data_IF_886822568095
#
_entry.id   IF_886822568095
#
_cell.length_a   1.000
_cell.length_b   1.000
_cell.length_c   1.000
_cell.angle_alpha   90.00
_cell.angle_beta   90.00
_cell.angle_gamma   90.00
#
_symmetry.space_group_name_H-M   'P 1'
#
loop_
_entity.id
_entity.type
_entity.pdbx_description
1 polymer ?
#
# COMPACT_ATOMS: atom_id res chain seq x y z
N UNK A 1 24.02 -16.08 13.15
CA UNK A 1 23.75 -17.11 13.97
C UNK A 1 22.05 -17.51 14.11
N UNK A 2 21.75 -17.37 12.42
CA UNK A 2 20.71 -18.83 12.30
C UNK A 2 20.78 -20.00 12.49
N UNK A 3 20.67 -20.49 14.07
CA UNK A 3 20.59 -21.68 14.84
C UNK A 3 19.62 -22.32 13.88
N UNK A 4 20.30 -23.10 13.09
CA UNK A 4 19.68 -24.92 13.29
C UNK A 4 18.46 -25.16 13.81
N UNK A 5 17.00 -24.01 14.33
CA UNK A 5 15.89 -24.40 14.15
C UNK A 5 15.41 -25.76 12.95
N UNK A 6 15.51 -25.19 12.02
CA UNK A 6 14.85 -26.62 10.75
C UNK A 6 14.71 -27.71 11.03
N UNK A 7 16.16 -28.30 11.99
CA UNK A 7 16.52 -29.55 12.49
C UNK A 7 15.72 -30.29 13.19
N UNK A 8 14.77 -29.36 14.10
CA UNK A 8 14.08 -30.05 15.39
C UNK A 8 12.47 -29.96 15.20
N UNK A 9 11.86 -29.62 13.70
CA UNK A 9 10.55 -29.45 13.18
C UNK A 9 10.00 -30.82 13.33
N UNK A 10 8.98 -31.39 13.31
CA UNK A 10 8.89 -32.45 12.66
C UNK A 10 7.97 -32.72 11.56
N UNK A 11 8.14 -34.02 10.83
CA UNK A 11 8.01 -33.99 9.54
C UNK A 11 6.71 -33.38 8.99
N UNK A 12 6.00 -33.23 9.98
CA UNK A 12 4.08 -32.58 9.90
C UNK A 12 4.69 -31.24 10.13
N UNK A 13 5.17 -30.79 10.52
CA UNK A 13 5.52 -28.95 10.76
C UNK A 13 6.12 -28.18 9.80
N UNK A 14 7.51 -29.31 9.28
CA UNK A 14 8.01 -28.68 8.37
C UNK A 14 6.99 -28.85 6.99
N UNK A 15 6.07 -30.15 6.60
CA UNK A 15 5.43 -29.03 5.83
C UNK A 15 4.27 -28.51 5.77
N UNK A 16 3.99 -28.59 6.80
CA UNK A 16 2.57 -26.92 7.42
C UNK A 16 3.56 -25.80 6.93
N UNK A 17 4.33 -25.73 7.57
CA UNK A 17 5.55 -24.43 7.20
C UNK A 17 5.47 -24.45 5.77
N UNK A 18 5.96 -25.19 5.43
CA UNK A 18 6.17 -25.11 3.70
C UNK A 18 5.20 -24.82 2.82
N UNK A 19 3.63 -25.11 2.90
CA UNK A 19 2.58 -24.31 2.96
C UNK A 19 2.61 -23.27 2.92
N UNK A 20 2.45 -23.06 4.04
CA UNK A 20 1.93 -21.39 4.57
C UNK A 20 3.40 -20.39 4.55
N UNK A 21 4.54 -20.79 3.90
CA UNK A 21 5.57 -20.24 3.62
C UNK A 21 5.37 -19.53 2.38
N UNK A 22 5.62 -17.92 2.58
CA UNK A 22 4.86 -17.06 0.91
C UNK A 22 6.55 -16.78 0.84
N UNK A 23 7.14 -17.58 -0.48
CA UNK A 23 7.97 -16.87 -1.43
C UNK A 23 8.32 -14.99 -1.48
N UNK A 24 8.98 -14.70 -1.47
CA UNK A 24 9.12 -13.00 -1.52
C UNK A 24 8.97 -12.76 -2.79
N UNK A 25 8.58 -13.92 -3.84
CA UNK A 25 8.31 -13.52 -5.41
C UNK A 25 7.23 -13.75 -5.50
N UNK A 26 6.11 -14.44 -4.39
CA UNK A 26 4.83 -14.42 -4.90
C UNK A 26 4.19 -13.64 -3.95
N UNK A 27 4.60 -12.88 -2.59
CA UNK A 27 4.25 -11.81 -1.73
C UNK A 27 3.26 -10.95 -2.40
N UNK A 28 3.81 -10.48 -3.54
CA UNK A 28 2.88 -9.13 -4.78
C UNK A 28 2.11 -9.83 -4.57
N UNK A 29 1.73 -11.22 -5.59
CA UNK A 29 0.45 -11.78 -6.30
C UNK A 29 -0.70 -11.47 -4.91
N UNK A 30 -0.28 -12.26 -3.95
CA UNK A 30 -1.10 -12.30 -2.69
C UNK A 30 -1.15 -11.06 -2.44
N UNK A 31 -0.18 -9.87 -2.19
CA UNK A 31 -1.05 -8.63 -1.39
C UNK A 31 -1.61 -7.70 -2.59
N UNK A 32 -1.33 -7.92 -3.94
CA UNK A 32 -2.43 -7.71 -4.57
C UNK A 32 -3.84 -8.37 -4.93
N UNK A 33 -4.09 -9.88 -4.74
CA UNK A 33 -5.06 -10.08 -4.60
C UNK A 33 -6.25 -9.56 -2.80
N UNK A 34 -5.06 -9.33 -2.24
CA UNK A 34 -5.78 -9.26 -1.01
C UNK A 34 -6.02 -7.42 -0.63
N UNK A 35 -5.28 -6.59 -1.70
CA UNK A 35 -6.29 -4.85 -2.03
C UNK A 35 -6.91 -5.45 -3.08
N UNK A 36 -7.07 -6.21 -3.68
CA UNK A 36 -9.00 -6.70 -4.34
C UNK A 36 -10.02 -7.00 -3.19
N UNK A 37 -9.60 -7.73 -2.23
CA UNK A 37 -10.38 -8.19 -1.68
C UNK A 37 -10.54 -7.42 -0.33
N UNK A 38 -9.89 -6.47 0.04
CA UNK A 38 -9.92 -5.04 0.91
C UNK A 38 -11.28 -4.02 -0.04
N UNK A 39 -10.56 -3.79 -1.19
CA UNK A 39 -11.71 -2.98 -2.42
C UNK A 39 -13.20 -3.54 -2.40
N UNK A 40 -13.35 -4.65 -2.49
CA UNK A 40 -14.63 -5.35 -2.81
C UNK A 40 -15.34 -5.14 -1.02
N UNK A 41 -14.44 -5.44 0.36
CA UNK A 41 -14.98 -5.42 1.27
C UNK A 41 -15.46 -3.90 1.90
N UNK A 42 -14.80 -3.09 1.58
CA UNK A 42 -14.66 -1.40 1.37
C UNK A 42 -16.09 -1.06 1.50
N UNK A 43 -15.80 -1.52 -0.05
CA UNK A 43 -17.18 -1.12 -0.62
C UNK A 43 -18.43 -1.56 -0.08
N UNK A 44 -18.82 -2.80 0.00
CA UNK A 44 -19.53 -3.72 1.17
C UNK A 44 -20.19 -2.97 2.36
N UNK A 45 -18.50 -2.32 2.84
CA UNK A 45 -18.98 -1.71 4.48
C UNK A 45 -19.34 -0.54 4.48
N UNK A 46 -18.70 0.35 3.33
CA UNK A 46 -19.55 1.57 3.61
C UNK A 46 -21.00 1.75 2.41
N UNK A 47 -21.56 1.21 1.41
CA UNK A 47 -22.89 0.64 1.83
C UNK A 47 -23.68 0.70 2.39
N UNK A 48 -23.56 -1.06 3.60
CA UNK A 48 -24.29 -0.87 4.51
C UNK A 48 -24.18 0.24 5.35
N UNK A 49 -23.09 1.12 5.48
CA UNK A 49 -23.34 2.19 6.77
C UNK A 49 -24.18 3.38 6.16
N UNK A 50 -24.94 3.44 4.67
CA UNK A 50 -25.30 4.48 4.06
C UNK A 50 -24.92 5.27 3.77
N UNK A 51 -23.36 5.24 3.20
CA UNK A 51 -22.71 5.63 2.21
C UNK A 51 -22.80 5.70 0.73
N UNK A 52 -22.99 6.69 -0.07
CA UNK A 52 -23.11 6.12 -1.38
C UNK A 52 -21.92 6.66 -2.23
N UNK A 53 -21.07 5.68 -2.31
CA UNK A 53 -19.27 5.68 -2.80
C UNK A 53 -19.81 6.50 -4.37
N UNK A 54 -20.61 6.49 -5.05
CA UNK A 54 -20.90 6.43 -6.41
C UNK A 54 -21.06 7.62 -6.36
N UNK A 55 -20.89 8.66 -5.97
CA UNK A 55 -21.25 9.93 -5.56
C UNK A 55 -19.52 10.54 -5.27
N UNK A 56 -18.81 9.66 -4.43
CA UNK A 56 -17.60 10.05 -4.52
C UNK A 56 -16.49 9.87 -5.55
N UNK A 57 -16.87 8.52 -6.01
CA UNK A 57 -15.85 7.85 -6.90
C UNK A 57 -16.52 7.74 -8.26
N UNK A 58 -16.17 8.54 -9.39
CA UNK A 58 -16.17 8.34 -10.57
C UNK A 58 -15.70 7.21 -11.18
N UNK A 59 -16.46 5.91 -11.98
CA UNK A 59 -15.86 4.81 -12.66
C UNK A 59 -15.78 5.03 -14.09
N UNK A 60 -16.33 6.10 -14.41
CA UNK A 60 -15.73 6.10 -16.26
C UNK A 60 -15.86 7.72 -16.33
N UNK A 61 -14.66 7.69 -17.13
CA UNK A 61 -14.43 9.25 -17.24
C UNK A 61 -15.41 9.54 -18.76
N UNK A 62 -16.62 9.16 -19.53
CA UNK A 62 -17.25 8.95 -20.64
C UNK A 62 -19.10 9.51 -20.28
N UNK A 63 -19.07 8.84 -19.13
CA UNK A 63 -20.95 8.43 -18.09
C UNK A 63 -21.06 9.40 -17.38
N UNK A 64 -21.43 10.84 -17.58
CA UNK A 64 -21.58 12.01 -16.39
C UNK A 64 -22.71 11.13 -15.60
N UNK A 65 -23.27 9.53 -15.31
CA UNK A 65 -24.16 8.78 -14.60
C UNK A 65 -22.70 7.95 -13.69
N UNK A 66 -22.71 8.63 -12.01
CA UNK A 66 -22.28 7.83 -10.88
C UNK A 66 -22.81 6.62 -11.09
N UNK A 67 -21.53 5.42 -11.19
CA UNK A 67 -21.85 3.66 -11.04
C UNK A 67 -22.32 3.35 -9.74
N UNK A 68 -24.41 3.26 -9.95
CA UNK A 68 -24.84 2.91 -8.87
C UNK A 68 -24.05 2.22 -8.03
N UNK A 69 -24.66 2.07 -6.35
CA UNK A 69 -23.64 1.32 -5.31
C UNK A 69 -24.00 -0.15 -5.40
N UNK A 70 -25.50 -0.63 -6.00
CA UNK A 70 -24.90 -2.07 -6.78
C UNK A 70 -24.26 -2.26 -8.07
N UNK A 71 -23.75 -1.35 -8.54
CA UNK A 71 -23.00 -2.10 -9.84
C UNK A 71 -21.68 -2.09 -9.73
N UNK A 72 -20.97 -1.06 -8.70
CA UNK A 72 -19.96 -1.50 -8.07
C UNK A 72 -19.80 -2.35 -6.88
N UNK A 73 -20.60 -3.05 -6.12
CA UNK A 73 -20.57 -3.99 -5.25
C UNK A 73 -20.63 -4.92 -6.25
N UNK A 74 -21.62 -5.25 -6.79
CA UNK A 74 -21.80 -6.50 -8.26
C UNK A 74 -19.89 -6.65 -8.66
N UNK A 75 -19.99 -5.70 -9.53
CA UNK A 75 -18.38 -5.86 -10.09
C UNK A 75 -17.23 -5.95 -9.10
N UNK A 76 -17.02 -5.28 -7.76
CA UNK A 76 -16.07 -5.47 -7.04
C UNK A 76 -15.73 -6.99 -6.70
N UNK A 77 -16.81 -7.38 -6.20
CA UNK A 77 -17.56 -8.68 -5.67
C UNK A 77 -17.01 -10.14 -6.81
N UNK A 78 -17.73 -9.66 -8.22
CA UNK A 78 -17.09 -10.34 -9.45
C UNK A 78 -15.67 -10.99 -9.49
N UNK A 79 -14.81 -9.63 -9.33
CA UNK A 79 -13.56 -9.51 -9.51
C UNK A 79 -12.33 -10.25 -8.76
N UNK A 80 -13.19 -9.62 -7.47
CA UNK A 80 -12.48 -10.47 -5.99
C UNK A 80 -12.68 -11.85 -6.45
N UNK A 81 -14.12 -12.48 -6.91
CA UNK A 81 -13.82 -14.57 -6.70
C UNK A 81 -13.18 -14.79 -7.92
N UNK A 82 -13.16 -14.39 -8.91
CA UNK A 82 -13.03 -14.57 -9.81
C UNK A 82 -11.36 -14.71 -9.84
N UNK A 83 -10.47 -13.34 -9.62
CA UNK A 83 -9.13 -13.93 -9.30
C UNK A 83 -9.01 -14.90 -8.13
N UNK A 84 -9.64 -14.83 -7.18
CA UNK A 84 -9.08 -15.56 -5.67
C UNK A 84 -9.57 -17.14 -6.18
N UNK A 85 -10.14 -17.44 -7.27
CA UNK A 85 -10.53 -19.01 -7.76
C UNK A 85 -9.46 -19.43 -8.81
N UNK A 86 -8.36 -18.37 -9.50
CA UNK A 86 -7.40 -18.52 -10.07
C UNK A 86 -6.22 -18.59 -9.21
N UNK A 87 -5.74 -17.51 -8.49
CA UNK A 87 -4.58 -17.16 -7.84
C UNK A 87 -4.37 -18.16 -6.75
N UNK A 88 -5.31 -18.52 -5.77
CA UNK A 88 -5.00 -19.04 -4.91
C UNK A 88 -4.47 -20.80 -4.62
N UNK A 89 -5.22 -21.43 -6.06
CA UNK A 89 -4.44 -22.55 -6.22
C UNK A 89 -2.93 -22.35 -6.52
N UNK A 90 -2.75 -21.51 -7.93
CA UNK A 90 -1.49 -21.49 -8.22
C UNK A 90 -0.44 -20.77 -7.53
N UNK A 91 -0.92 -20.50 -6.17
CA UNK A 91 -0.18 -20.01 -5.02
C UNK A 91 0.42 -20.70 -4.32
N UNK A 92 -0.64 -22.33 -4.36
CA UNK A 92 -0.05 -23.23 -3.49
C UNK A 92 0.64 -24.18 -4.40
N UNK A 93 0.08 -24.13 -5.36
CA UNK A 93 1.51 -24.39 -6.30
C UNK A 93 2.94 -23.42 -6.34
N UNK A 94 2.88 -22.60 -6.37
CA UNK A 94 4.00 -21.45 -6.56
C UNK A 94 4.91 -22.26 -4.48
N UNK A 95 4.11 -22.27 -3.52
CA UNK A 95 5.15 -22.17 -2.52
C UNK A 95 5.56 -24.05 -2.31
N UNK A 96 4.92 -25.08 -3.37
CA UNK A 96 5.38 -26.07 -3.50
C UNK A 96 6.12 -26.00 -4.19
N UNK A 97 6.40 -25.66 -5.14
CA UNK A 97 7.39 -25.25 -6.06
C UNK A 97 8.88 -24.79 -5.15
N UNK A 98 8.69 -23.65 -4.78
CA UNK A 98 9.52 -22.82 -3.70
C UNK A 98 10.50 -23.87 -2.86
N UNK A 99 9.34 -24.76 -1.85
CA UNK A 99 9.93 -25.88 -1.20
C UNK A 99 10.44 -26.96 -1.69
N UNK A 100 10.68 -27.38 -3.13
CA UNK A 100 10.91 -28.39 -3.46
C UNK A 100 12.58 -27.42 -4.01
N UNK A 101 12.70 -26.60 -4.65
CA UNK A 101 13.78 -25.54 -4.30
C UNK A 101 14.51 -25.58 -3.46
N UNK A 102 14.01 -25.11 -2.46
CA UNK A 102 15.17 -24.89 -0.93
C UNK A 102 15.40 -26.94 -0.97
N UNK A 103 14.90 -27.69 -0.85
CA UNK A 103 15.52 -28.83 -0.64
C UNK A 103 16.16 -29.62 -1.52
N UNK A 104 15.92 -29.55 -2.54
CA UNK A 104 17.00 -29.91 -3.88
C UNK A 104 17.42 -28.87 -4.95
N UNK A 105 18.31 -28.46 -4.87
CA UNK A 105 18.97 -27.05 -5.49
C UNK A 105 19.11 -27.61 -6.94
N UNK A 106 19.53 -28.94 -7.12
CA UNK A 106 19.73 -29.61 -8.46
C UNK A 106 18.30 -30.24 -9.10
N UNK A 107 17.50 -29.23 -8.86
CA UNK A 107 16.29 -30.21 -9.29
C UNK A 107 16.25 -29.96 -11.11
N UNK A 108 14.88 -30.68 -11.35
CA UNK A 108 14.80 -30.82 -12.71
C UNK A 108 14.23 -29.39 -13.21
N UNK A 109 14.99 -28.89 -14.67
CA UNK A 109 14.75 -27.70 -15.10
C UNK A 109 13.06 -27.27 -15.04
N UNK A 110 12.37 -27.96 -15.31
CA UNK A 110 11.17 -27.49 -15.53
C UNK A 110 10.46 -26.71 -13.72
N UNK A 111 11.01 -27.39 -12.88
CA UNK A 111 10.64 -27.01 -11.70
C UNK A 111 11.06 -25.22 -11.73
N UNK A 112 12.77 -25.50 -12.11
CA UNK A 112 13.13 -24.05 -11.53
C UNK A 112 12.58 -23.16 -12.63
N UNK A 113 12.13 -23.88 -13.84
CA UNK A 113 11.44 -22.45 -14.74
C UNK A 113 10.17 -22.21 -14.15
N UNK A 114 9.62 -22.93 -13.61
CA UNK A 114 7.95 -22.40 -12.87
C UNK A 114 8.18 -21.44 -11.89
N UNK A 115 9.35 -21.93 -10.92
CA UNK A 115 10.04 -21.26 -9.50
C UNK A 115 10.28 -19.61 -10.00
N UNK A 116 10.65 -19.43 -11.44
CA UNK A 116 10.72 -18.17 -11.78
C UNK A 116 9.46 -17.63 -12.39
N UNK A 117 9.27 -18.21 -13.47
CA UNK A 117 8.04 -17.61 -14.27
C UNK A 117 6.76 -17.76 -13.87
N UNK A 118 6.18 -18.96 -12.44
CA UNK A 118 4.77 -18.72 -12.27
C UNK A 118 4.73 -17.53 -11.67
N UNK A 119 5.76 -16.85 -10.36
CA UNK A 119 4.69 -15.47 -9.67
C UNK A 119 4.62 -14.39 -10.53
N UNK A 120 5.43 -14.08 -11.90
CA UNK A 120 5.51 -13.19 -12.58
C UNK A 120 4.04 -13.60 -13.59
N UNK A 121 3.98 -14.48 -14.39
CA UNK A 121 2.61 -14.64 -14.75
C UNK A 121 1.90 -14.50 -14.36
N UNK A 122 1.48 -14.47 -12.87
CA UNK A 122 0.62 -14.55 -12.05
C UNK A 122 0.51 -12.84 -11.81
N UNK A 123 1.56 -12.34 -11.53
CA UNK A 123 1.41 -10.44 -11.52
C UNK A 123 1.22 -9.75 -12.99
N UNK A 124 1.09 -10.57 -13.91
CA UNK A 124 0.25 -9.49 -15.17
C UNK A 124 -0.61 -10.55 -15.20
N UNK A 125 -0.93 -11.10 -14.85
CA UNK A 125 -1.89 -11.92 -15.33
C UNK A 125 -3.45 -11.06 -13.96
N UNK A 126 -3.22 -11.12 -13.10
CA UNK A 126 -3.49 -10.11 -11.94
C UNK A 126 -4.07 -8.81 -12.82
N UNK A 127 -2.78 -8.00 -12.69
CA UNK A 127 -2.80 -6.97 -13.11
C UNK A 127 -3.13 -6.73 -14.60
N UNK A 128 -3.48 -7.02 -15.46
CA UNK A 128 -3.78 -7.44 -16.65
C UNK A 128 -5.70 -7.44 -16.40
N UNK A 129 -6.57 -8.25 -15.73
CA UNK A 129 -7.54 -8.55 -15.55
C UNK A 129 -8.03 -7.30 -14.64
N UNK A 130 -7.34 -6.76 -13.51
CA UNK A 130 -8.08 -5.84 -12.94
C UNK A 130 -7.99 -4.45 -14.33
N UNK A 131 -7.05 -4.11 -14.86
CA UNK A 131 -7.03 -3.33 -15.58
C UNK A 131 -8.26 -3.63 -16.45
N UNK A 132 -8.18 -4.62 -17.54
CA UNK A 132 -9.27 -4.96 -18.28
C UNK A 132 -10.52 -4.49 -17.43
N UNK A 133 -11.16 -4.94 -16.45
CA UNK A 133 -12.14 -4.95 -15.55
C UNK A 133 -12.57 -3.52 -15.15
N UNK A 134 -11.73 -2.55 -15.29
CA UNK A 134 -12.07 -1.29 -14.79
C UNK A 134 -10.95 -0.25 -15.84
N UNK A 135 -12.01 0.48 -16.86
CA UNK A 135 -11.69 1.56 -17.86
C UNK A 135 -10.94 2.52 -16.83
N UNK A 136 -11.38 3.21 -15.73
CA UNK A 136 -10.51 4.28 -15.11
C UNK A 136 -9.42 4.35 -14.91
N UNK A 137 -9.20 2.61 -14.15
CA UNK A 137 -7.79 2.52 -14.04
C UNK A 137 -6.88 2.69 -15.12
N UNK A 138 -7.27 1.47 -16.74
CA UNK A 138 -6.74 1.87 -17.65
C UNK A 138 -6.50 3.49 -17.93
N UNK A 139 -7.16 3.99 -18.15
CA UNK A 139 -7.28 6.02 -18.32
C UNK A 139 -6.12 6.22 -17.69
N UNK A 140 -6.16 6.03 -16.04
CA UNK A 140 -5.18 6.50 -15.47
C UNK A 140 -3.96 6.18 -15.70
N UNK A 141 -3.39 4.85 -15.76
CA UNK A 141 -2.55 4.01 -16.18
C UNK A 141 -1.56 4.89 -17.65
N UNK A 142 -2.40 4.91 -18.51
CA UNK A 142 -1.89 5.72 -19.30
C UNK A 142 -1.54 7.02 -19.54
N UNK A 143 -1.74 7.52 -18.47
CA UNK A 143 -1.88 8.93 -18.26
C UNK A 143 -1.21 9.09 -17.10
N UNK A 144 -0.19 8.23 -16.33
CA UNK A 144 0.14 8.30 -14.89
C UNK A 144 1.39 9.12 -15.26
N UNK A 145 2.35 9.33 -16.07
CA UNK A 145 3.64 10.28 -16.25
C UNK A 145 3.08 11.63 -16.63
N UNK A 146 1.81 12.00 -17.08
CA UNK A 146 1.60 13.21 -17.24
C UNK A 146 0.87 14.35 -16.19
N UNK A 147 0.51 13.18 -15.20
CA UNK A 147 0.79 13.78 -13.67
C UNK A 147 -0.32 15.01 -13.77
N UNK A 148 -1.94 14.47 -14.21
CA UNK A 148 -2.93 15.13 -14.70
C UNK A 148 -3.78 16.29 -13.53
N UNK A 149 -4.24 17.37 -13.15
CA UNK A 149 -5.17 18.40 -12.56
C UNK A 149 -6.05 17.87 -12.96
N UNK A 150 -6.32 17.77 -13.87
CA UNK A 150 -7.91 17.25 -14.79
C UNK A 150 -7.82 15.72 -15.65
N UNK A 151 -9.14 15.24 -15.51
CA UNK A 151 -10.45 16.22 -14.98
C UNK A 151 -10.55 16.02 -13.44
N UNK A 152 -10.85 16.99 -13.19
CA UNK A 152 -11.32 17.02 -11.46
C UNK A 152 -12.24 16.22 -11.21
N UNK A 153 -13.14 15.68 -11.56
CA UNK A 153 -14.23 14.27 -11.30
C UNK A 153 -13.11 13.40 -10.98
N UNK A 154 -12.09 12.74 -11.66
CA UNK A 154 -11.38 11.55 -10.85
C UNK A 154 -10.47 11.83 -9.72
N UNK A 155 -10.10 12.82 -9.71
CA UNK A 155 -8.99 13.55 -8.49
C UNK A 155 -9.14 12.56 -7.17
N UNK A 156 -10.47 12.02 -6.65
CA UNK A 156 -10.26 10.78 -5.57
C UNK A 156 -9.65 9.51 -5.62
N UNK A 157 -10.35 9.51 -7.18
CA UNK A 157 -9.43 7.91 -8.08
C UNK A 157 -8.10 8.07 -7.99
N UNK A 158 -7.46 9.12 -8.52
CA UNK A 158 -5.98 9.49 -8.53
C UNK A 158 -5.41 9.50 -7.25
N UNK A 159 -5.51 9.80 -6.34
CA UNK A 159 -5.29 9.97 -4.62
C UNK A 159 -5.16 8.40 -4.33
N UNK A 160 -6.62 7.83 -4.83
CA UNK A 160 -6.64 6.20 -3.92
C UNK A 160 -5.44 5.49 -4.53
N UNK A 161 -5.46 5.51 -6.05
CA UNK A 161 -4.37 4.70 -6.52
C UNK A 161 -3.13 5.03 -6.25
N UNK A 162 -2.78 6.73 -6.26
CA UNK A 162 -1.39 6.56 -6.25
C UNK A 162 -0.98 6.35 -4.63
N UNK A 163 -1.95 6.73 -3.30
CA UNK A 163 -1.16 6.47 -2.19
C UNK A 163 -1.49 4.58 -1.97
N UNK A 164 -2.31 4.11 -2.87
CA UNK A 164 -2.22 2.43 -2.82
C UNK A 164 -0.65 1.93 -3.21
N UNK A 165 -0.32 3.10 -4.31
CA UNK A 165 1.36 2.60 -4.72
C UNK A 165 2.07 2.97 -3.88
N UNK A 166 2.13 4.19 -3.02
CA UNK A 166 2.79 4.62 -2.08
C UNK A 166 2.86 3.24 -1.22
N UNK A 167 1.69 2.19 -0.75
CA UNK A 167 1.78 1.32 0.17
C UNK A 167 2.30 -0.25 -0.41
N UNK A 168 2.12 -0.02 -2.30
CA UNK A 168 2.77 -1.38 -2.50
C UNK A 168 4.25 -0.75 -2.98
N UNK A 169 4.64 0.00 -2.69
CA UNK A 169 6.35 0.14 -2.61
C UNK A 169 7.35 -0.85 -2.50
N UNK A 170 7.10 -1.69 -1.71
CA UNK A 170 7.89 -2.62 -0.84
C UNK A 170 7.84 -3.89 -1.57
N UNK A 171 6.46 -3.97 -1.87
CA UNK A 171 6.05 -5.55 -2.50
C UNK A 171 6.80 -5.20 -4.28
N UNK A 172 7.11 -4.22 -4.78
CA UNK A 172 7.46 -3.66 -6.04
C UNK A 172 8.92 -4.04 -6.01
N UNK A 173 9.78 -3.48 -5.56
CA UNK A 173 10.96 -3.84 -4.98
C UNK A 173 11.38 -5.34 -4.88
N UNK A 174 10.63 -5.80 -4.04
CA UNK A 174 11.05 -7.16 -3.80
C UNK A 174 10.98 -8.42 -5.60
N UNK A 175 9.35 -7.66 -6.13
CA UNK A 175 9.26 -8.55 -7.26
C UNK A 175 10.33 -7.93 -8.29
N UNK A 176 11.06 -6.62 -8.35
CA UNK A 176 11.77 -6.46 -9.46
C UNK A 176 12.61 -6.87 -9.41
N UNK A 177 13.19 -7.23 -7.59
CA UNK A 177 14.93 -8.04 -7.26
C UNK A 177 14.73 -9.23 -8.06
N UNK A 178 13.36 -9.90 -7.62
CA UNK A 178 12.96 -11.26 -8.42
C UNK A 178 13.38 -11.53 -9.86
N UNK A 179 12.93 -10.73 -10.44
CA UNK A 179 12.88 -10.34 -12.13
C UNK A 179 14.31 -10.31 -12.25
N UNK A 180 14.98 -9.01 -11.57
CA UNK A 180 16.81 -9.08 -11.68
C UNK A 180 17.36 -10.26 -11.61
N UNK A 181 17.42 -11.23 -10.50
CA UNK A 181 18.08 -12.45 -10.35
C UNK A 181 17.45 -13.66 -11.33
N UNK A 182 16.21 -13.33 -11.62
CA UNK A 182 16.07 -14.31 -12.81
C UNK A 182 16.88 -14.04 -14.34
N UNK A 183 17.03 -12.96 -14.73
CA UNK A 183 17.85 -12.13 -15.23
C UNK A 183 19.30 -12.23 -15.49
N UNK A 184 19.61 -13.30 -14.42
CA UNK A 184 21.10 -13.18 -13.92
C UNK A 184 21.82 -11.78 -13.27
N UNK A 185 20.89 -10.78 -13.23
CA UNK A 185 21.35 -9.64 -12.71
C UNK A 185 21.50 -9.28 -11.22
N UNK A 186 22.85 -8.89 -10.83
CA UNK A 186 22.68 -8.32 -9.62
C UNK A 186 22.66 -7.07 -8.83
N UNK A 187 20.95 -6.22 -9.19
CA UNK A 187 21.59 -4.60 -9.23
C UNK A 187 21.70 -4.08 -8.31
N UNK A 188 23.04 -3.57 -8.44
CA UNK A 188 23.23 -2.54 -7.03
C UNK A 188 22.65 -1.33 -6.75
N UNK A 189 21.68 -1.33 -5.76
CA UNK A 189 20.98 -0.14 -5.37
C UNK A 189 19.50 0.05 -5.73
N UNK A 190 19.28 -0.71 -6.98
CA UNK A 190 17.86 -0.58 -7.76
C UNK A 190 16.57 -0.42 -7.04
N UNK A 191 16.82 -1.38 -6.19
CA UNK A 191 15.94 -0.97 -4.52
C UNK A 191 15.72 -0.31 -4.55
N UNK A 192 16.51 1.27 -4.38
CA UNK A 192 16.57 2.32 -3.48
C UNK A 192 15.92 3.25 -4.78
N UNK A 193 16.06 3.13 -6.04
CA UNK A 193 15.55 3.84 -7.25
C UNK A 193 14.03 4.00 -7.43
N UNK A 194 13.47 2.35 -7.21
CA UNK A 194 12.26 2.01 -7.34
C UNK A 194 11.72 2.91 -5.81
N UNK A 195 12.51 2.26 -4.80
CA UNK A 195 11.88 3.02 -3.68
C UNK A 195 11.34 4.60 -3.39
N UNK A 196 11.93 5.39 -4.17
CA UNK A 196 11.36 6.58 -4.52
C UNK A 196 10.34 6.94 -5.68
N UNK A 197 10.34 5.88 -6.71
CA UNK A 197 9.37 6.46 -7.79
C UNK A 197 7.63 6.49 -7.05
N UNK A 198 7.22 5.88 -6.14
CA UNK A 198 5.82 6.54 -5.71
C UNK A 198 5.62 7.49 -5.13
N UNK A 199 6.30 7.98 -4.02
CA UNK A 199 7.04 9.02 -3.52
C UNK A 199 7.66 10.56 -4.02
N UNK A 200 7.85 10.42 -5.39
CA UNK A 200 8.06 11.19 -6.44
C UNK A 200 6.77 11.57 -7.18
N UNK A 201 6.21 10.18 -7.92
CA UNK A 201 4.58 10.82 -8.34
C UNK A 201 3.33 11.81 -7.57
N UNK A 202 3.84 11.29 -6.23
CA UNK A 202 2.28 12.10 -4.80
C UNK A 202 3.40 13.56 -5.17
N UNK A 203 4.71 13.94 -4.96
CA UNK A 203 5.44 14.56 -4.68
C UNK A 203 5.33 15.82 -6.02
N UNK A 204 5.13 15.22 -7.30
CA UNK A 204 4.54 16.08 -8.32
C UNK A 204 3.40 16.25 -8.93
N UNK A 205 2.20 15.38 -8.26
CA UNK A 205 1.19 15.34 -8.26
C UNK A 205 0.40 16.57 -7.57
N UNK A 206 1.07 16.56 -5.99
CA UNK A 206 0.82 17.75 -4.60
C UNK A 206 1.31 19.56 -5.61
N UNK A 207 2.61 19.18 -6.28
CA UNK A 207 3.58 20.46 -6.51
C UNK A 207 2.50 21.11 -7.94
N UNK A 208 1.72 20.24 -8.90
CA UNK A 208 1.02 20.30 -9.67
C UNK A 208 -0.65 21.02 -9.21
N UNK A 209 -1.25 20.52 -8.49
CA UNK A 209 -2.42 20.64 -7.77
C UNK A 209 -1.72 22.46 -7.26
N UNK A 210 -0.95 22.49 -6.66
CA UNK A 210 -0.64 23.78 -5.99
C UNK A 210 -0.59 24.89 -7.12
N UNK A 211 0.23 24.49 -8.36
CA UNK A 211 0.28 25.62 -9.31
C UNK A 211 -0.74 25.75 -9.94
N UNK A 212 -1.89 24.95 -9.56
CA UNK A 212 -2.86 25.24 -10.45
C UNK A 212 -4.06 25.78 -9.34
N UNK A 213 -3.79 25.58 -8.15
CA UNK A 213 -5.11 25.75 -7.02
C UNK A 213 -4.41 27.38 -6.20
N UNK A 214 -3.03 27.33 -6.26
CA UNK A 214 -2.68 28.31 -4.51
C UNK A 214 -2.74 28.02 -3.52
N UNK A 215 -3.54 26.51 -3.12
CA UNK A 215 -3.71 26.26 -1.87
C UNK A 215 -2.80 25.78 -0.79
N UNK A 216 -2.16 26.71 0.03
CA UNK A 216 -0.97 26.05 0.73
C UNK A 216 -0.86 24.44 1.49
N UNK A 217 -2.36 23.86 1.16
CA UNK A 217 -2.47 22.47 1.42
C UNK A 217 -1.83 21.59 0.26
N UNK A 218 -1.78 21.89 -0.92
CA UNK A 218 -1.34 20.99 -1.77
C UNK A 218 0.40 21.30 -1.57
N UNK A 219 0.90 22.48 -1.16
CA UNK A 219 2.19 22.50 -0.56
C UNK A 219 2.66 21.61 0.74
N UNK A 220 2.18 22.13 1.65
CA UNK A 220 1.98 20.90 2.38
C UNK A 220 2.31 19.54 2.37
N UNK A 221 1.11 18.81 1.72
CA UNK A 221 1.33 17.61 0.90
C UNK A 221 2.52 17.36 0.07
N UNK A 222 2.68 17.91 -0.54
CA UNK A 222 3.96 18.34 -1.38
C UNK A 222 5.28 17.77 -0.24
N UNK A 223 5.08 18.70 0.50
CA UNK A 223 6.38 18.44 2.02
C UNK A 223 6.45 17.15 2.40
N UNK A 224 5.30 16.83 2.86
CA UNK A 224 4.95 15.22 3.30
C UNK A 224 5.81 13.92 2.25
N UNK A 225 5.37 14.02 1.32
CA UNK A 225 6.17 13.23 1.00
C UNK A 225 7.76 13.27 0.14
N UNK A 226 8.16 14.61 0.26
CA UNK A 226 9.70 14.67 0.32
C UNK A 226 10.41 14.54 1.59
N UNK A 227 9.66 14.59 2.63
CA UNK A 227 10.35 13.74 4.23
C UNK A 227 10.73 12.07 3.93
N UNK A 228 10.46 11.79 2.72
CA UNK A 228 10.96 10.16 2.42
C UNK A 228 12.16 10.33 1.33
N UNK A 229 12.56 11.72 1.00
CA UNK A 229 13.76 11.18 -0.52
C UNK A 229 15.03 11.46 0.65
N UNK A 230 15.08 12.08 1.77
CA UNK A 230 16.57 12.18 3.10
C UNK A 230 16.99 10.74 3.04
N UNK A 231 15.43 10.46 3.93
CA UNK A 231 16.02 8.58 4.66
C UNK A 231 16.22 7.85 3.07
N UNK A 232 15.99 7.84 1.90
CA UNK A 232 16.57 7.07 1.00
C UNK A 232 17.78 7.50 0.35
N UNK A 233 18.23 8.56 0.63
CA UNK A 233 19.84 8.97 0.38
C UNK A 233 20.60 8.82 1.44
N UNK A 234 19.95 8.78 2.91
CA UNK A 234 21.29 8.27 3.21
C UNK A 234 21.10 6.77 3.81
N UNK A 235 20.49 5.84 3.01
CA UNK A 235 20.60 4.37 3.18
C UNK A 235 21.34 4.33 2.25
N UNK A 236 21.08 5.03 0.66
CA UNK A 236 22.03 4.93 -0.73
C UNK A 236 23.71 5.33 0.01
N UNK A 237 24.23 6.31 0.80
CA UNK A 237 25.05 6.50 1.41
C UNK A 237 26.00 5.39 2.34
N UNK A 238 24.96 5.04 2.69
CA UNK A 238 25.31 4.13 3.92
C UNK A 238 26.13 2.69 2.70
N UNK A 239 25.11 2.50 1.73
CA UNK A 239 25.36 1.43 1.36
C UNK A 239 26.69 1.54 -0.10
N UNK A 240 26.85 2.84 -0.40
CA UNK A 240 27.84 2.78 -1.69
C UNK A 240 29.04 2.83 -0.36
N UNK A 241 29.05 3.79 0.73
CA UNK A 241 30.31 3.69 0.85
C UNK A 241 30.67 2.53 2.44
N UNK A 242 30.07 1.84 2.42
CA UNK A 242 29.94 0.59 3.56
C UNK A 242 29.43 0.70 5.02
N UNK A 243 29.74 -0.29 5.92
CA UNK A 243 28.71 -0.36 7.84
C UNK A 243 29.19 0.77 7.75
N UNK A 244 30.61 0.97 8.05
CA UNK A 244 31.47 2.01 8.90
C UNK A 244 30.94 3.59 8.32
N UNK A 245 30.33 3.80 7.44
CA UNK A 245 30.45 4.73 6.73
C UNK A 245 29.53 5.93 7.37
N UNK A 246 28.24 5.22 8.35
CA UNK A 246 27.62 5.94 9.26
C UNK A 246 27.94 5.79 10.70
N UNK A 247 28.23 7.11 10.91
CA UNK A 247 28.23 6.89 12.72
C UNK A 247 27.02 7.10 13.33
N UNK A 248 27.22 6.94 14.72
CA UNK A 248 25.82 6.48 15.69
C UNK A 248 25.04 7.89 15.51
N UNK A 249 25.80 9.32 15.04
CA UNK A 249 25.07 10.54 15.37
C UNK A 249 23.93 10.26 13.41
N UNK A 250 24.58 9.76 12.74
CA UNK A 250 23.96 9.09 11.43
C UNK A 250 22.65 8.82 11.57
N UNK A 251 22.96 7.33 11.80
CA UNK A 251 21.71 6.43 12.36
C UNK A 251 20.97 7.40 13.17
N UNK A 252 21.02 7.95 14.46
CA UNK A 252 20.29 8.74 15.21
C UNK A 252 19.96 9.62 14.42
N UNK A 253 19.50 10.38 13.60
CA UNK A 253 19.57 11.37 12.35
C UNK A 253 18.69 10.93 11.37
N UNK A 254 18.93 9.44 11.53
CA UNK A 254 17.76 8.66 10.41
C UNK A 254 16.80 8.61 11.15
N UNK A 255 17.07 8.03 12.76
CA UNK A 255 15.53 7.58 13.35
C UNK A 255 14.68 8.80 13.76
N UNK A 256 15.31 10.00 13.86
CA UNK A 256 14.83 11.25 13.75
C UNK A 256 14.04 11.71 12.64
N UNK A 257 14.12 11.64 11.18
CA UNK A 257 13.80 11.91 10.08
C UNK A 257 12.76 10.63 9.89
N UNK A 258 12.88 9.46 10.18
CA UNK A 258 11.22 8.76 10.09
C UNK A 258 10.55 9.32 11.03
N UNK A 259 10.74 9.23 12.03
CA UNK A 259 9.78 9.85 13.04
C UNK A 259 9.22 11.12 12.92
N UNK A 260 9.99 12.11 12.28
CA UNK A 260 9.13 13.34 11.64
C UNK A 260 8.39 12.50 10.44
N UNK A 261 9.04 11.90 9.61
CA UNK A 261 7.93 11.48 8.73
C UNK A 261 6.61 10.56 8.84
N UNK A 262 7.27 10.09 9.66
CA UNK A 262 5.90 8.99 10.12
C UNK A 262 4.95 10.06 10.97
N UNK A 263 5.30 10.79 11.57
CA UNK A 263 4.30 11.94 12.38
C UNK A 263 3.44 12.87 11.58
N UNK A 264 4.57 13.47 10.50
CA UNK A 264 3.64 13.88 9.49
C UNK A 264 2.55 13.72 8.96
N UNK A 265 3.09 12.43 8.57
CA UNK A 265 1.69 11.37 7.53
C UNK A 265 0.50 11.32 8.79
N UNK A 266 1.03 10.97 9.61
CA UNK A 266 0.01 10.78 10.71
C UNK A 266 -1.18 11.28 10.60
N UNK A 267 0.05 12.76 11.33
CA UNK A 267 -1.09 14.19 11.42
C UNK A 267 -1.98 14.33 10.01
N UNK A 268 -1.52 13.92 9.15
CA UNK A 268 -2.11 14.29 7.66
C UNK A 268 -3.65 13.32 7.55
N UNK A 269 -3.13 12.00 8.07
CA UNK A 269 -4.52 11.37 7.66
C UNK A 269 -5.28 11.36 8.40
N UNK A 270 -4.88 11.82 9.73
CA UNK A 270 -6.31 11.94 10.91
C UNK A 270 -7.28 13.33 10.65
N UNK A 271 -6.02 14.68 9.90
CA UNK A 271 -6.51 15.81 10.34
C UNK A 271 -7.12 16.44 9.02
N UNK A 272 -6.40 15.89 7.93
CA UNK A 272 -6.54 16.23 6.79
C UNK A 272 -7.22 15.15 5.65
N UNK A 273 -6.97 13.87 5.57
CA UNK A 273 -7.69 12.93 4.79
C UNK A 273 -9.22 12.55 5.41
N UNK A 274 -9.17 12.53 6.93
CA UNK A 274 -10.35 11.69 7.61
C UNK A 274 -10.99 13.02 8.18
N UNK A 275 -10.97 14.32 7.84
CA UNK A 275 -11.25 15.32 8.62
C UNK A 275 -11.51 15.70 9.85
N UNK A 276 -10.72 14.78 11.15
CA UNK A 276 -10.74 14.83 12.48
C UNK A 276 -10.14 16.08 12.59
N UNK A 277 -10.97 17.39 13.70
CA UNK A 277 -11.01 18.40 14.18
C UNK A 277 -10.59 18.16 15.37
N UNK A 278 -10.89 17.05 16.32
CA UNK A 278 -9.60 16.99 17.84
C UNK A 278 -10.59 16.04 18.13
N UNK A 279 -9.84 14.81 19.06
CA UNK A 279 -10.24 14.39 19.79
C UNK A 279 -11.57 14.33 20.64
N UNK A 280 -12.21 15.81 20.95
CA UNK A 280 -13.31 15.78 21.30
C UNK A 280 -14.59 16.51 20.62
N UNK A 281 -13.90 16.28 19.22
CA UNK A 281 -14.90 16.55 18.42
C UNK A 281 -14.16 16.13 17.34
N UNK A 282 -14.73 14.51 16.50
CA UNK A 282 -14.33 14.18 15.64
C UNK A 282 -14.78 14.87 14.54
N UNK A 283 -15.93 15.82 13.75
CA UNK A 283 -15.94 16.40 12.86
C UNK A 283 -16.99 17.78 13.36
N UNK A 284 -16.52 19.02 13.26
CA UNK A 284 -16.96 20.26 13.44
C UNK A 284 -18.30 20.17 13.50
N UNK A 285 -19.62 19.50 12.65
CA UNK A 285 -20.66 19.36 12.56
C UNK A 285 -21.10 18.42 12.66
N UNK A 286 -22.07 17.63 13.87
CA UNK A 286 -22.24 15.89 14.17
C UNK A 286 -22.94 15.61 12.63
N UNK A 287 -24.07 16.18 12.11
CA UNK A 287 -24.58 15.88 11.00
C UNK A 287 -23.49 15.31 9.56
N UNK A 288 -21.80 15.55 9.60
CA UNK A 288 -20.80 14.96 9.21
C UNK A 288 -20.06 14.01 9.83
N UNK A 289 -20.89 13.25 10.29
CA UNK A 289 -19.85 12.02 11.53
C UNK A 289 -21.20 11.07 10.68
N UNK A 290 -20.92 9.87 9.78
CA UNK A 290 -21.55 8.28 9.28
C UNK A 290 -21.35 7.50 9.82
N UNK A 291 -19.99 7.44 10.65
CA UNK A 291 -19.81 6.42 11.83
C UNK A 291 -19.68 6.74 12.85
N UNK A 292 -19.86 5.76 14.39
CA UNK A 292 -19.90 5.64 15.47
C UNK A 292 -18.90 6.23 15.62
N UNK A 293 -18.99 6.99 17.10
CA UNK A 293 -17.43 7.62 17.67
C UNK A 293 -16.63 6.91 17.83
N UNK A 294 -16.50 5.66 18.34
CA UNK A 294 -15.13 4.44 18.27
C UNK A 294 -14.82 4.24 17.05
N UNK A 295 -14.69 4.08 15.89
CA UNK A 295 -14.05 3.57 14.99
C UNK A 295 -13.75 4.57 14.76
N UNK A 296 -13.60 6.14 15.27
CA UNK A 296 -12.11 7.06 14.74
C UNK A 296 -11.32 6.79 15.51
N UNK A 297 -11.38 6.42 16.86
CA UNK A 297 -10.78 6.38 17.72
C UNK A 297 -10.03 4.82 17.46
N UNK A 298 -10.60 3.82 17.56
CA UNK A 298 -9.86 2.90 17.18
C UNK A 298 -9.26 2.76 15.88
N UNK A 299 -9.57 3.49 14.42
CA UNK A 299 -8.43 4.29 13.67
C UNK A 299 -7.26 4.72 13.58
N UNK A 300 -7.91 6.25 14.58
CA UNK A 300 -6.56 6.48 14.84
C UNK A 300 -5.37 5.51 15.88
N UNK A 301 -5.86 5.09 16.67
CA UNK A 301 -4.74 4.21 17.76
C UNK A 301 -4.49 3.06 16.06
N UNK A 302 -4.98 2.36 15.79
CA UNK A 302 -4.40 1.23 14.81
C UNK A 302 -3.63 2.05 13.90
N UNK A 303 -3.74 3.23 13.01
CA UNK A 303 -2.99 3.86 12.27
C UNK A 303 -1.77 4.46 12.57
N UNK A 304 -2.00 4.67 13.98
CA UNK A 304 -0.81 4.98 15.16
C UNK A 304 0.47 4.12 15.19
N UNK A 305 -0.28 3.16 16.02
CA UNK A 305 0.72 1.83 16.06
C UNK A 305 1.24 1.32 14.57
N UNK A 306 0.64 1.05 13.43
CA UNK A 306 1.10 0.22 12.39
C UNK A 306 2.15 1.56 11.65
N UNK A 307 1.57 2.65 11.59
CA UNK A 307 2.83 4.00 10.95
C UNK A 307 4.41 4.24 11.49
N UNK A 308 4.20 3.40 13.20
CA UNK A 308 5.18 3.19 13.59
C UNK A 308 5.80 2.10 13.74
N UNK A 309 5.53 1.15 12.52
CA UNK A 309 6.41 -0.36 12.59
C UNK A 309 7.33 -0.21 13.16
N UNK A 310 8.47 0.87 11.92
CA UNK A 310 10.03 0.69 12.00
C UNK A 310 10.20 0.87 13.27
N UNK A 311 9.87 1.45 14.35
CA UNK A 311 10.21 1.50 15.62
C UNK A 311 9.94 0.39 16.43
N UNK A 312 8.71 -0.40 16.54
CA UNK A 312 8.43 -1.61 16.97
C UNK A 312 9.70 -2.56 16.38
N UNK A 313 9.75 -2.46 15.23
CA UNK A 313 11.18 -3.55 14.65
C UNK A 313 12.60 -3.30 15.46
N UNK A 314 12.77 -1.96 15.89
CA UNK A 314 14.32 -1.58 16.25
C UNK A 314 14.14 -2.52 17.79
N UNK A 315 12.90 -2.08 18.26
CA UNK A 315 12.45 -2.26 19.82
C UNK A 315 12.97 -3.20 20.09
N UNK A 316 12.16 -4.64 19.29
CA UNK A 316 12.20 -6.21 19.33
C UNK A 316 12.97 -6.58 18.25
N UNK A 317 14.39 -6.16 17.81
CA UNK A 317 15.37 -6.84 17.22
C UNK A 317 15.96 -6.90 17.92
N UNK A 318 16.54 -8.18 18.09
CA UNK A 318 17.73 -8.97 18.68
C UNK A 318 18.93 -7.76 18.33
N UNK A 319 19.97 -7.52 19.19
CA UNK A 319 21.30 -6.95 18.57
C UNK A 319 22.07 -7.92 18.13
N UNK A 320 23.16 -8.27 16.89
CA UNK A 320 24.94 -8.64 17.42
C UNK A 320 25.43 -8.06 18.02
N UNK A 321 26.61 -8.97 18.23
CA UNK A 321 27.39 -8.48 19.02
C UNK A 321 28.04 -7.63 18.62
N UNK A 322 27.77 -6.88 17.68
CA UNK A 322 28.55 -5.61 17.33
C UNK A 322 27.56 -4.02 17.46
N UNK A 323 26.58 -4.80 18.11
CA UNK A 323 24.98 -3.87 18.34
C UNK A 323 23.80 -3.36 17.73
N UNK A 324 24.18 -4.09 16.37
CA UNK A 324 23.24 -3.94 14.76
C UNK A 324 22.09 -4.99 15.37
N UNK A 325 20.98 -4.53 14.80
CA UNK A 325 19.56 -5.80 15.06
C UNK A 325 20.02 -5.95 13.89
N UNK A 326 19.54 -7.62 14.55
CA UNK A 326 19.89 -9.08 14.11
C UNK A 326 18.29 -9.75 13.62
N UNK A 327 17.78 -9.48 14.72
CA UNK A 327 15.86 -9.87 14.44
C UNK A 327 15.74 -9.04 13.33
N UNK A 328 15.63 -10.24 12.51
CA UNK A 328 14.89 -10.03 10.78
C UNK A 328 13.17 -10.45 10.98
N UNK A 329 12.80 -10.44 11.86
CA UNK A 329 11.11 -10.49 12.90
C UNK A 329 10.40 -9.62 11.65
N UNK A 330 9.76 -9.85 11.06
CA UNK A 330 8.70 -9.12 10.67
C UNK A 330 8.81 -8.63 8.98
N UNK A 331 9.88 -8.69 8.10
CA UNK A 331 9.81 -8.03 6.77
C UNK A 331 8.55 -8.53 5.61
N UNK A 332 8.17 -9.52 6.05
CA UNK A 332 7.17 -9.75 4.84
C UNK A 332 5.37 -9.17 5.72
N UNK A 333 5.44 -9.44 6.97
CA UNK A 333 4.00 -9.03 7.87
C UNK A 333 3.93 -7.49 7.63
N UNK A 334 5.15 -6.22 7.57
CA UNK A 334 5.10 -4.76 7.31
C UNK A 334 4.18 -5.08 6.27
N UNK A 335 4.30 -5.34 5.35
CA UNK A 335 3.91 -5.39 3.80
C UNK A 335 2.54 -5.72 3.66
N UNK A 336 2.11 -6.53 4.19
CA UNK A 336 0.15 -7.06 4.83
C UNK A 336 -0.12 -5.93 5.91
N UNK A 337 0.26 -5.12 6.68
CA UNK A 337 -0.22 -4.27 7.63
C UNK A 337 -0.38 -3.45 6.93
N UNK A 338 1.02 -2.98 5.83
CA UNK A 338 1.18 -1.30 5.15
C UNK A 338 -0.48 -1.53 4.57
N UNK A 339 -1.01 -2.64 3.60
CA UNK A 339 -1.47 -2.90 2.62
C UNK A 339 -3.12 -2.54 3.46
N UNK A 340 -3.53 -2.91 4.59
CA UNK A 340 -4.54 -3.08 5.93
C UNK A 340 -4.39 -1.77 6.45
N UNK A 341 -3.44 -1.06 6.20
CA UNK A 341 -3.42 0.08 7.05
C UNK A 341 -4.16 0.99 6.04
N UNK A 342 -3.78 0.78 4.82
CA UNK A 342 -4.37 1.95 3.33
C UNK A 342 -5.59 1.21 3.21
N UNK A 343 -6.31 0.26 3.45
CA UNK A 343 -7.45 -0.37 3.21
C UNK A 343 -8.34 0.64 4.62
N UNK A 344 -8.05 0.30 5.93
CA UNK A 344 -8.61 1.44 6.46
C UNK A 344 -8.49 3.34 6.17
N UNK A 345 -7.72 3.18 5.87
CA UNK A 345 -7.38 4.99 5.52
C UNK A 345 -8.35 5.47 4.49
N UNK A 346 -8.58 4.39 3.31
CA UNK A 346 -9.74 4.91 2.56
C UNK A 346 -11.02 4.66 2.65
N UNK A 347 -11.72 3.69 3.44
CA UNK A 347 -12.85 3.87 4.59
C UNK A 347 -12.85 4.93 5.17
N UNK A 348 -12.00 5.80 6.01
CA UNK A 348 -12.26 7.15 6.52
C UNK A 348 -12.09 8.13 5.64
N UNK A 349 -11.39 8.13 4.58
CA UNK A 349 -10.80 9.24 3.56
C UNK A 349 -12.65 9.22 2.86
N UNK A 350 -13.00 8.17 2.03
CA UNK A 350 -14.10 8.19 1.12
C UNK A 350 -15.51 8.45 2.31
N UNK A 351 -15.53 8.17 3.29
CA UNK A 351 -16.91 9.20 3.76
C UNK A 351 -16.63 10.58 4.54
N UNK A 352 -14.92 10.80 4.86
CA UNK A 352 -15.16 12.59 4.65
C UNK A 352 -15.70 12.91 3.35
N UNK A 353 -14.45 12.90 2.21
CA UNK A 353 -15.18 13.09 1.17
C UNK A 353 -16.53 12.86 0.79
N UNK A 354 -17.53 12.11 1.46
CA UNK A 354 -18.76 11.98 1.02
C UNK A 354 -19.57 12.62 1.81
N UNK A 355 -19.29 13.51 3.29
CA UNK A 355 -19.70 14.07 3.95
C UNK A 355 -20.02 15.78 3.59
N UNK A 356 -18.34 16.05 2.54
CA UNK A 356 -18.35 16.91 2.44
C UNK A 356 -19.20 17.44 1.15
N UNK A 357 -19.23 16.15 0.25
CA UNK A 357 -20.51 16.40 -0.69
C UNK A 357 -21.79 16.84 -0.48
N UNK A 358 -22.49 16.17 -0.17
CA UNK A 358 -23.94 15.74 0.95
C UNK A 358 -23.80 17.07 1.39
N UNK A 359 -22.72 17.78 2.60
CA UNK A 359 -23.08 19.14 2.78
C UNK A 359 -23.43 20.39 2.22
N UNK A 360 -22.51 20.17 0.54
CA UNK A 360 -22.31 21.07 -0.35
C UNK A 360 -23.92 20.87 -0.60
N UNK A 361 -24.18 19.56 -1.51
CA UNK A 361 -25.42 19.76 -1.62
C UNK A 361 -27.23 20.18 -0.88
N UNK A 362 -26.97 20.10 0.37
CA UNK A 362 -27.71 20.81 1.40
C UNK A 362 -27.73 22.31 0.86
N UNK A 363 -26.56 22.94 1.28
CA UNK A 363 -26.32 24.17 1.01
C UNK A 363 -26.70 24.84 0.32
N UNK A 364 -27.21 24.12 -1.06
CA UNK A 364 -26.91 24.42 -2.10
C UNK A 364 -28.79 24.54 -2.46
N UNK A 365 -29.44 23.19 -1.83
CA UNK A 365 -30.75 23.55 -1.71
C UNK A 365 -31.01 24.55 -0.60
N UNK A 366 -30.60 24.87 0.03
CA UNK A 366 -31.32 26.06 0.76
C UNK A 366 -30.95 27.24 0.52
N UNK A 367 -30.16 27.77 -0.95
CA UNK A 367 -30.10 28.57 -1.06
C UNK A 367 -31.24 28.77 -2.68
N UNK A 368 -31.76 28.09 -2.76
CA UNK A 368 -32.93 27.68 -3.48
C UNK A 368 -34.23 27.72 -3.39
N UNK A 369 -34.65 27.70 -2.04
CA UNK A 369 -35.65 27.87 -1.80
C UNK A 369 -35.76 28.92 -0.44
#
# INVERSE_FOLDING_TARGET
MIIDIEKTKSPGIIAVYNILHIPAAQLINILLLLAVFLWAWIVQFLIRHGIDIGLVIRLDEKSEQYSGNARLRARSSEVTFFLAKIILPLTLISNLVDANMQQNPDTYEVIEFLYWCLPIAQTIFICYYILHSCGVLRYILKRWLLIESKPRALRNVYILFSDTLTSFNKPLIDFALHISHMCGKNPTHFDLVLAVIPPIIRLLQCLKEFTALRQMTHLANALKYSCHLPIVLCLWYSRVNGDTALTVKDYNLLKIMMFIQSTYSFIWDVKMDWMVSSLTRIRRNKSRTQFPTFYYYTAICLDGIMRYWWLWVILFSSSDASGKPTALLFAQEVQFIEVIRRGMWSIFKLEAEYSLKESASANYGYQKA
#
